data_IF_421142963172
#
_entry.id   IF_421142963172
#
_cell.length_a   1.000
_cell.length_b   1.000
_cell.length_c   1.000
_cell.angle_alpha   90.00
_cell.angle_beta   90.00
_cell.angle_gamma   90.00
#
_symmetry.space_group_name_H-M   'P 1'
#
loop_
_entity.id
_entity.type
_entity.pdbx_description
1 polymer ?
#
# COMPACT_ATOMS: atom_id res chain seq x y z
N UNK A 1 -10.44 12.91 -26.77
CA UNK A 1 -10.85 11.35 -27.48
C UNK A 1 -10.04 10.62 -28.08
N UNK A 2 -10.01 9.81 -28.89
CA UNK A 2 -9.30 8.93 -29.45
C UNK A 2 -8.35 9.75 -30.43
N UNK A 3 -7.44 9.58 -30.51
CA UNK A 3 -6.32 9.72 -31.62
C UNK A 3 -5.95 8.96 -32.67
N UNK A 4 -6.70 9.35 -33.48
CA UNK A 4 -6.62 8.23 -34.98
C UNK A 4 -5.44 7.78 -35.27
N UNK A 5 -4.71 8.51 -35.30
CA UNK A 5 -2.88 8.47 -35.67
C UNK A 5 -2.24 7.50 -34.74
N UNK A 6 -2.29 7.27 -33.78
CA UNK A 6 -2.04 6.07 -32.93
C UNK A 6 -3.22 4.57 -32.35
N UNK A 7 -4.09 5.11 -33.05
CA UNK A 7 -5.21 3.72 -32.91
C UNK A 7 -5.22 3.07 -34.07
N UNK A 8 -4.99 1.46 -33.71
CA UNK A 8 -5.42 0.54 -34.78
C UNK A 8 -7.07 0.76 -35.54
N UNK A 9 -6.63 0.78 -36.99
CA UNK A 9 -7.35 0.84 -37.52
C UNK A 9 -9.27 -0.45 -37.43
N UNK A 10 -8.47 -1.25 -36.80
CA UNK A 10 -9.50 -2.19 -36.37
C UNK A 10 -10.60 -1.56 -35.18
N UNK A 11 -10.35 -1.15 -33.98
CA UNK A 11 -10.38 -0.64 -33.13
C UNK A 11 -11.00 0.83 -33.31
N UNK A 12 -10.86 2.15 -34.05
CA UNK A 12 -10.99 2.68 -34.46
C UNK A 12 -12.54 2.86 -35.21
N UNK A 13 -12.59 2.07 -36.18
CA UNK A 13 -13.59 1.77 -36.89
C UNK A 13 -14.95 1.16 -35.98
N UNK A 14 -14.51 0.06 -34.79
CA UNK A 14 -15.20 -0.38 -34.32
C UNK A 14 -16.08 0.76 -33.14
N UNK A 15 -14.40 1.41 -32.54
CA UNK A 15 -15.26 2.64 -31.62
C UNK A 15 -16.08 3.70 -32.55
N UNK A 16 -15.70 3.99 -33.33
CA UNK A 16 -16.66 4.72 -34.45
C UNK A 16 -18.12 4.24 -34.60
N UNK A 17 -18.19 3.16 -34.65
CA UNK A 17 -19.42 2.47 -35.19
C UNK A 17 -20.33 2.16 -34.13
N UNK A 18 -19.70 1.66 -32.86
CA UNK A 18 -20.65 1.69 -31.83
C UNK A 18 -21.03 3.61 -31.56
N UNK A 19 -20.60 4.38 -31.85
CA UNK A 19 -21.30 5.59 -31.43
C UNK A 19 -22.19 6.01 -32.45
N UNK A 20 -22.28 5.65 -33.92
CA UNK A 20 -22.87 6.13 -34.59
C UNK A 20 -24.74 5.00 -34.35
N UNK A 21 -24.13 3.86 -34.17
CA UNK A 21 -25.03 2.93 -33.89
C UNK A 21 -25.96 3.40 -32.83
N UNK A 22 -25.25 4.04 -31.57
CA UNK A 22 -26.03 4.37 -30.19
C UNK A 22 -26.94 5.47 -31.07
N UNK A 23 -26.15 6.50 -31.69
CA UNK A 23 -26.77 7.88 -31.78
C UNK A 23 -28.37 7.48 -32.98
N UNK A 24 -27.93 6.63 -34.06
CA UNK A 24 -28.95 6.44 -34.97
C UNK A 24 -29.98 5.42 -33.86
N UNK A 25 -30.02 4.41 -33.01
CA UNK A 25 -31.08 3.64 -32.32
C UNK A 25 -31.67 4.81 -31.29
N UNK A 26 -30.69 6.03 -31.05
CA UNK A 26 -31.53 6.81 -29.78
C UNK A 26 -32.57 7.70 -30.33
N UNK A 27 -32.12 8.04 -32.03
CA UNK A 27 -32.84 9.06 -32.82
C UNK A 27 -34.33 8.23 -33.04
N UNK A 28 -33.94 7.39 -33.51
CA UNK A 28 -35.24 6.12 -33.60
C UNK A 28 -36.46 6.07 -32.57
N UNK A 29 -35.27 5.47 -31.60
CA UNK A 29 -36.09 5.00 -30.05
C UNK A 29 -36.56 6.17 -28.96
N UNK A 30 -35.50 6.74 -29.10
CA UNK A 30 -35.47 7.58 -27.91
C UNK A 30 -34.62 6.88 -26.84
N UNK A 31 -33.82 7.54 -25.71
CA UNK A 31 -33.26 7.20 -24.27
C UNK A 31 -33.90 7.03 -22.92
N UNK A 32 -33.56 5.43 -22.95
CA UNK A 32 -34.58 5.54 -21.33
C UNK A 32 -33.78 6.26 -20.21
N UNK A 33 -32.37 6.37 -20.28
CA UNK A 33 -31.64 7.37 -19.13
C UNK A 33 -31.23 8.25 -19.88
N UNK A 34 -31.15 9.50 -19.28
CA UNK A 34 -30.16 10.33 -19.50
C UNK A 34 -28.71 10.53 -18.69
N UNK A 35 -28.62 9.90 -18.19
CA UNK A 35 -26.81 9.51 -17.77
C UNK A 35 -26.60 7.77 -17.72
N UNK A 36 -25.83 7.01 -18.07
CA UNK A 36 -25.59 5.71 -18.28
C UNK A 36 -24.23 5.44 -17.62
N UNK A 37 -23.20 6.09 -17.26
CA UNK A 37 -22.15 5.82 -16.89
C UNK A 37 -21.63 6.74 -16.05
N UNK A 38 -21.09 6.40 -14.97
CA UNK A 38 -20.15 6.86 -14.07
C UNK A 38 -18.94 6.03 -13.46
N UNK A 39 -17.49 6.63 -12.74
CA UNK A 39 -16.65 6.26 -12.09
C UNK A 39 -16.86 5.98 -11.35
N UNK A 40 -17.79 5.01 -10.25
CA UNK A 40 -17.73 5.44 -8.62
C UNK A 40 -16.30 5.00 -7.91
N UNK A 41 -16.34 5.53 -6.49
CA UNK A 41 -15.38 4.58 -5.44
C UNK A 41 -15.57 3.35 -5.27
N UNK A 42 -14.95 2.52 -5.64
CA UNK A 42 -14.66 1.03 -5.30
C UNK A 42 -13.69 0.39 -4.59
N UNK A 43 -13.31 1.65 -3.35
CA UNK A 43 -12.63 0.83 -2.43
C UNK A 43 -12.94 -0.82 -1.62
N UNK A 44 -14.12 -0.97 -1.12
CA UNK A 44 -14.71 -1.53 -0.68
C UNK A 44 -14.69 -3.15 -2.06
N UNK A 45 -15.51 -3.05 -2.71
CA UNK A 45 -15.75 -3.85 -3.91
C UNK A 45 -14.65 -3.93 -4.11
N UNK A 46 -13.71 -3.24 -4.66
CA UNK A 46 -12.30 -3.59 -5.09
C UNK A 46 -11.22 -4.52 -4.53
N UNK A 47 -11.43 -4.70 -3.36
CA UNK A 47 -10.72 -5.51 -2.18
C UNK A 47 -11.41 -7.31 -2.43
N UNK A 48 -12.73 -6.74 -2.10
CA UNK A 48 -13.48 -7.82 -2.17
C UNK A 48 -12.98 -8.97 -3.65
N UNK A 49 -12.77 -8.13 -4.37
CA UNK A 49 -13.04 -8.68 -5.77
C UNK A 49 -11.15 -8.83 -6.34
N UNK A 50 -10.33 -8.91 -5.31
CA UNK A 50 -8.89 -8.85 -5.93
C UNK A 50 -8.18 -8.10 -6.72
N UNK A 51 -9.22 -6.47 -6.85
CA UNK A 51 -8.25 -5.98 -8.03
C UNK A 51 -7.02 -4.91 -6.76
N UNK A 52 -5.85 -4.95 -7.63
CA UNK A 52 -4.83 -4.54 -6.81
C UNK A 52 -5.32 -2.49 -7.40
N UNK A 53 -6.12 -2.40 -8.18
CA UNK A 53 -6.38 -0.94 -8.45
C UNK A 53 -7.76 -0.59 -8.37
N UNK A 54 -8.31 0.51 -7.56
CA UNK A 54 -9.73 1.04 -7.84
C UNK A 54 -10.30 2.17 -9.11
N UNK A 55 -11.24 1.34 -9.68
CA UNK A 55 -11.77 2.24 -11.17
C UNK A 55 -10.51 3.10 -11.65
N UNK A 56 -9.94 4.16 -12.05
CA UNK A 56 -9.14 4.29 -12.87
C UNK A 56 -7.40 5.54 -12.38
N UNK A 57 -7.71 4.63 -10.81
CA UNK A 57 -6.40 5.03 -10.00
C UNK A 57 -5.51 4.09 -10.18
N UNK A 58 -4.04 4.74 -10.48
CA UNK A 58 -2.84 3.86 -10.38
C UNK A 58 -2.80 3.53 -8.74
N UNK A 59 -2.37 2.28 -8.74
CA UNK A 59 -1.79 1.79 -7.54
C UNK A 59 -2.18 2.42 -6.58
N UNK A 60 -1.80 2.39 -5.19
CA UNK A 60 -1.60 3.33 -3.95
C UNK A 60 -0.38 2.81 -3.54
N UNK A 61 0.38 1.75 -3.73
CA UNK A 61 1.70 1.69 -3.16
C UNK A 61 1.96 -0.07 -3.68
N UNK A 62 2.99 -0.54 -4.12
CA UNK A 62 3.49 -2.17 -4.28
C UNK A 62 3.13 -3.15 -3.02
N UNK A 63 3.20 -2.29 -2.10
CA UNK A 63 3.09 -3.11 -1.00
C UNK A 63 2.25 -2.18 0.16
N UNK A 64 1.36 -2.26 0.58
CA UNK A 64 -0.05 -1.72 1.23
C UNK A 64 -0.15 -2.50 2.53
N UNK A 65 -0.73 -1.78 3.47
CA UNK A 65 -1.54 -1.92 4.84
C UNK A 65 -2.74 -1.59 5.10
N UNK A 66 -3.68 -2.05 4.80
CA UNK A 66 -5.17 -1.27 5.46
C UNK A 66 -4.94 -1.91 6.83
N UNK A 67 -5.84 -0.95 7.74
CA UNK A 67 -6.30 -0.66 8.95
C UNK A 67 -7.05 -1.16 9.47
N UNK A 68 -7.79 -1.87 10.00
CA UNK A 68 -8.49 -2.68 10.50
C UNK A 68 -9.42 -2.02 11.35
N UNK A 69 -10.93 -2.42 11.19
CA UNK A 69 -11.87 -1.52 12.54
C UNK A 69 -11.51 -2.56 14.25
N UNK A 70 -11.03 -3.47 14.07
CA UNK A 70 -10.96 -4.27 15.40
C UNK A 70 -10.03 -4.36 15.72
N UNK A 71 -8.58 -3.48 15.11
CA UNK A 71 -7.11 -2.94 15.07
C UNK A 71 -6.81 -4.49 14.21
N UNK A 72 -5.07 -3.40 14.24
CA UNK A 72 -4.06 -4.71 13.54
C UNK A 72 -4.09 -4.14 12.18
N UNK A 73 -3.15 -4.79 11.39
CA UNK A 73 -2.88 -4.68 9.55
C UNK A 73 -3.29 -5.67 8.99
N UNK A 74 -3.91 -5.41 7.99
CA UNK A 74 -3.65 -6.36 6.58
C UNK A 74 -2.73 -6.05 5.57
N UNK A 75 -1.76 -6.45 5.39
CA UNK A 75 -0.76 -6.49 4.18
C UNK A 75 -1.32 -6.70 2.98
N UNK A 76 -1.73 -6.24 1.81
CA UNK A 76 -1.81 -6.26 0.81
C UNK A 76 -0.38 -6.19 -0.32
N UNK A 77 -0.43 -7.13 -1.23
CA UNK A 77 0.77 -7.02 -2.05
C UNK A 77 0.03 -7.13 -3.26
N UNK A 78 0.83 -6.08 -4.54
CA UNK A 78 0.16 -5.59 -5.58
C UNK A 78 0.31 -7.37 -6.77
N UNK A 79 -0.21 -7.77 -6.93
CA UNK A 79 -0.09 -9.06 -7.74
C UNK A 79 0.58 -8.99 -9.46
N UNK A 80 0.12 -8.02 -9.82
CA UNK A 80 0.92 -7.58 -11.12
C UNK A 80 2.11 -7.34 -11.30
N UNK A 81 2.90 -6.73 -10.65
CA UNK A 81 4.31 -6.81 -10.78
C UNK A 81 5.20 -8.48 -11.14
N UNK A 82 4.54 -9.47 -10.55
CA UNK A 82 5.30 -10.50 -11.65
C UNK A 82 4.83 -10.83 -12.95
N UNK A 83 3.81 -10.32 -13.37
CA UNK A 83 3.23 -10.50 -14.43
C UNK A 83 4.11 -9.70 -15.20
N UNK A 84 3.90 -8.59 -14.79
CA UNK A 84 4.53 -7.29 -15.58
C UNK A 84 6.19 -7.61 -15.95
N UNK A 85 7.12 -8.08 -14.99
CA UNK A 85 8.13 -8.61 -14.73
C UNK A 85 8.56 -9.87 -15.90
N UNK A 86 7.92 -10.90 -16.24
CA UNK A 86 7.34 -11.96 -16.91
C UNK A 86 7.68 -11.38 -18.57
N UNK A 87 6.30 -10.19 -18.75
CA UNK A 87 6.05 -9.83 -20.03
C UNK A 87 7.34 -9.18 -20.44
N UNK A 88 8.12 -8.26 -19.67
CA UNK A 88 9.71 -7.81 -19.46
C UNK A 88 10.81 -8.79 -20.07
N UNK A 89 10.64 -9.61 -19.73
CA UNK A 89 11.58 -10.92 -20.26
C UNK A 89 12.28 -11.43 -18.81
N UNK A 90 12.24 -10.61 -17.66
CA UNK A 90 13.05 -10.93 -16.52
C UNK A 90 12.40 -12.70 -16.22
N UNK A 91 14.01 -13.87 -15.91
CA UNK A 91 13.86 -14.71 -15.75
C UNK A 91 13.26 -15.14 -14.68
N UNK A 92 12.77 -16.44 -14.05
CA UNK A 92 12.07 -16.71 -13.01
C UNK A 92 13.03 -16.14 -11.54
N UNK A 93 13.71 -16.25 -11.46
CA UNK A 93 15.29 -16.22 -10.41
C UNK A 93 15.07 -14.54 -10.18
N UNK A 94 15.65 -13.92 -10.94
CA UNK A 94 15.21 -12.85 -11.46
C UNK A 94 13.90 -11.79 -10.95
N UNK A 95 12.89 -12.23 -11.08
CA UNK A 95 11.67 -12.22 -10.68
C UNK A 95 11.54 -12.85 -9.35
N UNK A 96 12.02 -13.53 -8.35
CA UNK A 96 11.72 -14.00 -7.42
C UNK A 96 12.85 -12.84 -6.17
N UNK A 97 14.26 -12.61 -6.86
CA UNK A 97 14.76 -11.83 -6.49
C UNK A 97 14.09 -10.15 -6.32
N UNK A 98 13.57 -10.04 -7.27
CA UNK A 98 13.00 -8.39 -7.21
C UNK A 98 11.64 -8.96 -6.11
N UNK A 99 11.10 -9.52 -6.08
CA UNK A 99 9.57 -9.80 -5.16
C UNK A 99 10.22 -9.87 -3.66
N UNK A 100 11.11 -10.72 -3.58
CA UNK A 100 11.75 -10.78 -2.55
C UNK A 100 12.64 -9.43 -1.35
N UNK A 101 12.97 -8.67 -2.25
CA UNK A 101 12.98 -7.15 -2.12
C UNK A 101 12.20 -6.56 -1.82
N UNK A 102 11.07 -6.60 -2.26
CA UNK A 102 9.97 -5.45 -2.09
C UNK A 102 9.10 -6.09 -1.18
N UNK A 103 8.67 -7.56 -1.11
CA UNK A 103 7.61 -8.29 -0.03
C UNK A 103 8.45 -8.38 1.35
N UNK A 104 9.43 -9.07 1.03
CA UNK A 104 10.09 -9.74 2.06
C UNK A 104 10.73 -11.09 2.19
N UNK A 105 10.97 -11.56 2.41
CA UNK A 105 11.72 -12.97 2.77
C UNK A 105 10.81 -13.83 3.78
N UNK A 106 9.56 -12.43 4.44
CA UNK A 106 8.87 -13.24 5.70
C UNK A 106 9.34 -14.50 6.42
N UNK A 107 10.56 -14.52 6.68
CA UNK A 107 11.02 -15.53 7.01
C UNK A 107 12.65 -14.94 8.09
N UNK A 108 13.19 -14.72 9.18
CA UNK A 108 14.46 -14.86 10.34
C UNK A 108 15.66 -15.23 9.13
N UNK A 109 15.46 -16.55 8.64
CA UNK A 109 16.61 -17.44 7.95
C UNK A 109 17.13 -16.20 7.16
N UNK A 110 19.08 -16.74 7.43
CA UNK A 110 19.07 -15.32 6.20
C UNK A 110 19.27 -14.17 6.27
N UNK A 111 18.88 -13.38 7.16
CA UNK A 111 18.27 -12.06 7.83
C UNK A 111 19.46 -11.77 8.10
N UNK A 112 20.10 -10.44 7.43
CA UNK A 112 21.42 -9.05 8.61
C UNK A 112 20.92 -9.47 9.99
N UNK A 113 22.03 -9.61 10.70
CA UNK A 113 22.46 -9.44 12.25
C UNK A 113 21.14 -9.82 12.56
N UNK A 114 19.65 -9.90 12.71
CA UNK A 114 18.41 -10.56 13.54
C UNK A 114 18.28 -11.72 12.37
N UNK A 115 18.82 -12.78 12.59
CA UNK A 115 18.44 -14.05 12.32
C UNK A 115 18.62 -15.47 13.39
N UNK A 116 18.02 -16.27 12.47
CA UNK A 116 17.69 -17.78 13.43
C UNK A 116 19.03 -17.83 14.19
N UNK A 117 20.30 -17.92 13.99
CA UNK A 117 21.29 -18.00 14.45
C UNK A 117 21.51 -16.94 15.77
N UNK A 118 21.70 -15.64 15.37
CA UNK A 118 21.93 -14.76 16.38
C UNK A 118 20.72 -14.50 17.21
N UNK A 119 19.56 -15.19 17.20
CA UNK A 119 18.67 -15.07 17.83
C UNK A 119 18.58 -16.30 19.04
N UNK A 120 19.08 -17.47 18.66
CA UNK A 120 19.07 -18.54 19.64
C UNK A 120 20.30 -18.30 20.22
N UNK A 121 21.77 -17.66 19.76
CA UNK A 121 22.57 -17.59 20.88
C UNK A 121 21.87 -15.66 21.45
N UNK A 122 21.24 -15.33 21.31
CA UNK A 122 20.43 -14.28 22.65
C UNK A 122 19.48 -15.18 23.65
N UNK A 123 19.11 -16.79 22.96
CA UNK A 123 18.33 -17.54 24.08
C UNK A 123 17.00 -17.49 23.70
N UNK A 124 16.75 -17.76 22.21
CA UNK A 124 15.49 -17.92 21.83
C UNK A 124 15.33 -19.85 21.65
N UNK A 125 14.16 -20.01 21.74
CA UNK A 125 14.05 -21.80 21.55
C UNK A 125 13.43 -21.70 19.90
N UNK A 126 13.51 -22.57 19.27
CA UNK A 126 13.06 -22.93 17.93
C UNK A 126 11.46 -22.87 18.02
N UNK A 127 10.82 -23.32 18.61
CA UNK A 127 9.62 -22.90 18.58
C UNK A 127 8.65 -21.99 18.68
N UNK A 128 9.71 -20.26 19.80
CA UNK A 128 9.56 -19.16 19.33
C UNK A 128 10.10 -18.58 18.35
N UNK A 129 10.92 -19.15 17.66
CA UNK A 129 11.74 -18.54 16.68
C UNK A 129 10.51 -18.97 15.34
N UNK A 130 10.17 -19.62 15.43
CA UNK A 130 8.98 -20.29 14.22
C UNK A 130 7.59 -19.68 14.82
N UNK A 131 7.43 -19.56 15.25
CA UNK A 131 6.22 -17.93 16.07
C UNK A 131 6.09 -16.62 15.30
N UNK A 132 7.73 -16.49 15.61
CA UNK A 132 8.17 -14.99 14.87
C UNK A 132 8.43 -15.26 13.12
N UNK A 133 8.63 -16.31 12.82
CA UNK A 133 8.78 -16.41 11.19
C UNK A 133 7.16 -16.64 11.06
N UNK A 134 6.05 -17.14 11.78
CA UNK A 134 4.58 -17.21 11.35
C UNK A 134 4.62 -15.89 10.98
N UNK A 135 4.78 -15.05 12.30
CA UNK A 135 4.17 -13.73 12.47
C UNK A 135 4.21 -13.15 11.29
N UNK A 136 5.42 -12.88 11.21
CA UNK A 136 6.41 -11.39 9.97
C UNK A 136 6.09 -11.25 9.07
N UNK A 137 4.90 -12.53 8.29
CA UNK A 137 4.90 -12.95 7.01
C UNK A 137 3.42 -11.57 6.85
N UNK A 138 3.03 -11.14 7.52
CA UNK A 138 2.09 -10.37 8.12
C UNK A 138 2.14 -9.01 8.15
N UNK A 139 3.38 -8.73 9.19
CA UNK A 139 4.09 -7.68 9.67
C UNK A 139 4.31 -6.81 9.17
N UNK A 140 4.11 -5.30 9.49
CA UNK A 140 4.56 -4.44 8.51
C UNK A 140 6.01 -4.65 9.17
N UNK A 141 6.50 -4.33 10.26
CA UNK A 141 7.85 -4.33 10.50
C UNK A 141 8.38 -5.62 11.39
N UNK A 142 9.73 -5.64 11.39
CA UNK A 142 10.12 -7.06 12.47
C UNK A 142 9.87 -6.37 14.39
N UNK A 143 10.03 -5.59 14.25
CA UNK A 143 9.43 -4.34 15.61
C UNK A 143 8.50 -5.25 16.28
N UNK A 144 7.12 -5.08 14.91
CA UNK A 144 5.86 -5.29 15.56
C UNK A 144 5.72 -7.32 16.36
N UNK A 145 6.55 -7.98 15.44
CA UNK A 145 6.31 -9.26 15.99
C UNK A 145 7.15 -9.64 17.29
N UNK A 146 7.90 -9.10 17.96
CA UNK A 146 8.74 -9.10 19.20
C UNK A 146 8.07 -8.47 20.27
N UNK A 147 7.39 -9.02 20.58
CA UNK A 147 6.43 -8.79 21.48
C UNK A 147 5.97 -10.03 23.06
N UNK A 148 5.28 -9.41 23.90
CA UNK A 148 4.67 -10.41 24.44
C UNK A 148 3.56 -11.51 24.29
N UNK A 149 2.63 -10.55 23.71
CA UNK A 149 1.61 -11.69 22.66
C UNK A 149 2.30 -12.88 22.10
N UNK A 150 3.11 -12.79 21.07
CA UNK A 150 3.50 -13.47 20.17
C UNK A 150 4.95 -14.62 20.99
N UNK A 151 5.36 -13.67 21.94
CA UNK A 151 6.72 -14.48 22.14
C UNK A 151 5.88 -15.73 23.28
N UNK A 152 5.22 -14.85 24.19
CA UNK A 152 4.94 -15.32 25.88
C UNK A 152 5.52 -14.78 26.67
N UNK A 153 5.06 -14.41 28.22
CA UNK A 153 5.98 -14.02 29.33
C UNK A 153 7.31 -14.86 29.75
N UNK A 154 7.24 -16.11 29.61
CA UNK A 154 8.01 -17.33 29.65
C UNK A 154 9.32 -17.41 28.99
N UNK A 155 8.92 -16.82 27.21
CA UNK A 155 10.29 -16.40 27.15
C UNK A 155 10.75 -14.91 27.29
N UNK A 156 10.11 -14.06 27.58
CA UNK A 156 10.67 -12.60 28.30
C UNK A 156 11.49 -12.82 29.33
N UNK A 157 10.82 -13.63 30.38
CA UNK A 157 11.09 -13.61 31.41
C UNK A 157 12.51 -14.32 31.65
N UNK A 158 12.36 -15.44 30.35
CA UNK A 158 13.72 -16.06 30.39
C UNK A 158 14.81 -15.37 29.67
N UNK A 159 14.25 -14.21 29.01
CA UNK A 159 15.56 -13.55 28.18
C UNK A 159 15.80 -12.35 29.51
N UNK A 160 15.64 -12.46 30.86
CA UNK A 160 15.69 -11.45 31.52
C UNK A 160 15.04 -10.13 31.76
N UNK A 161 13.50 -10.12 30.93
CA UNK A 161 13.01 -8.91 31.02
C UNK A 161 11.41 -8.82 31.83
N UNK A 162 11.15 -7.81 32.28
CA UNK A 162 10.24 -7.69 33.50
C UNK A 162 9.05 -7.29 33.05
N UNK A 163 8.04 -7.77 33.45
CA UNK A 163 6.52 -7.32 33.10
C UNK A 163 6.28 -5.76 33.11
N UNK A 164 6.66 -4.77 33.86
CA UNK A 164 7.13 -3.65 33.59
C UNK A 164 7.23 -3.12 32.12
N UNK A 165 8.73 -3.93 31.43
CA UNK A 165 9.32 -4.26 29.64
C UNK A 165 8.54 -4.19 29.33
N UNK A 166 7.71 -5.55 28.97
CA UNK A 166 7.00 -5.74 28.02
C UNK A 166 6.00 -5.49 27.90
N UNK A 167 5.30 -4.87 29.03
CA UNK A 167 4.07 -4.61 29.06
C UNK A 167 3.75 -2.87 28.65
N UNK A 168 5.50 -2.30 28.44
CA UNK A 168 5.17 -1.12 28.37
C UNK A 168 5.33 -0.94 26.67
N UNK A 169 4.49 0.09 25.96
CA UNK A 169 4.58 0.19 24.91
C UNK A 169 5.57 1.15 23.90
N UNK A 170 5.83 1.74 24.91
CA UNK A 170 7.29 1.99 24.18
C UNK A 170 8.57 1.54 24.26
N UNK A 171 8.55 0.36 24.93
CA UNK A 171 9.78 -0.78 24.99
C UNK A 171 10.10 -1.39 23.69
N UNK A 172 11.55 -1.21 23.60
CA UNK A 172 11.53 -2.15 22.30
C UNK A 172 12.60 -3.57 22.54
N UNK A 173 11.62 -4.81 22.19
CA UNK A 173 12.26 -5.82 22.79
C UNK A 173 13.87 -5.94 22.20
N UNK A 174 14.11 -5.50 21.08
CA UNK A 174 15.31 -5.52 20.07
C UNK A 174 16.29 -4.85 19.94
N UNK A 175 15.71 -3.46 20.74
CA UNK A 175 16.96 -2.37 21.48
C UNK A 175 17.56 -2.97 22.70
N UNK A 176 16.17 -3.62 23.06
CA UNK A 176 17.08 -4.21 24.59
C UNK A 176 17.56 -5.84 24.90
N UNK A 177 17.30 -6.00 23.73
CA UNK A 177 18.17 -7.45 23.37
C UNK A 177 19.53 -7.07 22.74
N UNK A 178 19.82 -5.61 22.34
CA UNK A 178 21.60 -4.89 22.33
C UNK A 178 21.65 -4.79 20.07
N UNK A 179 20.50 -4.72 19.88
CA UNK A 179 20.69 -4.74 18.21
C UNK A 179 20.42 -2.96 18.39
N UNK A 180 20.96 -2.61 16.99
CA UNK A 180 21.34 -1.15 17.02
C UNK A 180 20.05 -0.58 15.92
N UNK A 181 19.36 0.26 15.77
CA UNK A 181 18.95 0.85 14.87
C UNK A 181 18.98 0.13 13.30
N UNK A 182 20.47 0.16 12.84
CA UNK A 182 20.94 0.09 11.78
C UNK A 182 20.43 -1.26 11.41
N UNK A 183 21.01 -2.13 12.55
CA UNK A 183 20.89 -3.98 11.90
C UNK A 183 19.51 -4.07 12.27
N UNK A 184 18.55 -3.83 12.95
CA UNK A 184 16.79 -3.28 12.95
C UNK A 184 16.26 -3.61 11.38
N UNK A 185 16.96 -2.29 10.73
CA UNK A 185 16.54 -1.92 9.51
C UNK A 185 16.98 -2.63 8.47
N UNK A 186 18.36 -2.96 9.16
CA UNK A 186 18.56 -3.99 8.07
C UNK A 186 18.36 -5.39 7.63
N UNK A 187 17.76 -5.85 8.89
CA UNK A 187 16.94 -7.15 9.21
C UNK A 187 15.34 -7.03 8.46
N UNK A 188 14.57 -6.02 8.73
CA UNK A 188 13.51 -5.44 8.50
C UNK A 188 13.44 -5.34 6.62
N UNK A 189 14.06 -5.07 6.45
CA UNK A 189 14.18 -4.73 4.91
C UNK A 189 14.44 -5.97 4.15
N UNK A 190 15.19 -6.95 4.65
CA UNK A 190 15.06 -8.28 4.76
C UNK A 190 14.06 -9.19 4.83
N UNK A 191 13.67 -8.91 5.86
CA UNK A 191 12.51 -9.94 6.39
C UNK A 191 11.20 -9.44 6.11
N UNK A 192 10.44 -8.21 6.02
CA UNK A 192 9.64 -7.48 6.00
C UNK A 192 9.56 -6.79 4.84
N UNK A 193 10.86 -6.75 3.80
CA UNK A 193 10.54 -5.77 2.57
C UNK A 193 11.08 -4.91 2.41
N UNK A 194 11.88 -4.08 1.54
CA UNK A 194 11.56 -2.46 1.54
C UNK A 194 10.43 -2.00 1.29
N UNK A 195 9.39 -2.52 0.56
CA UNK A 195 8.19 -2.31 -0.10
C UNK A 195 8.38 -1.45 -1.32
N UNK A 196 9.09 -0.90 -2.00
CA UNK A 196 9.51 -0.48 -3.09
C UNK A 196 10.40 -1.49 -4.20
N UNK A 197 10.34 -1.58 -5.17
CA UNK A 197 11.46 -2.05 -6.23
C UNK A 197 12.44 -0.93 -6.34
N UNK A 198 12.50 -0.10 -6.28
CA UNK A 198 13.71 1.00 -6.40
C UNK A 198 14.87 0.27 -5.59
N UNK A 199 16.27 0.30 -6.35
CA UNK A 199 17.24 -0.63 -5.98
C UNK A 199 17.22 -2.48 -5.76
N UNK A 200 15.90 -2.80 -6.31
CA UNK A 200 15.75 -4.07 -6.63
C UNK A 200 17.03 -4.70 -7.28
N UNK A 201 18.16 -6.15 -6.73
CA UNK A 201 18.38 -6.91 -7.57
C UNK A 201 17.84 -7.35 -9.09
N UNK A 202 18.68 -6.95 -10.00
CA UNK A 202 18.40 -7.44 -11.42
C UNK A 202 17.61 -6.19 -12.01
N UNK A 203 16.47 -5.73 -11.42
CA UNK A 203 15.55 -4.84 -12.05
C UNK A 203 16.48 -3.87 -12.58
N UNK A 204 16.11 -3.66 -13.96
CA UNK A 204 16.97 -2.38 -14.92
C UNK A 204 16.05 -1.12 -14.33
N UNK A 205 16.57 0.23 -14.40
CA UNK A 205 16.28 1.53 -13.61
C UNK A 205 15.48 1.96 -14.99
N UNK A 206 15.21 1.18 -16.39
CA UNK A 206 14.86 1.40 -17.66
C UNK A 206 12.87 0.99 -17.07
N UNK A 207 13.19 0.14 -16.75
CA UNK A 207 11.62 -0.28 -16.76
C UNK A 207 10.97 0.47 -14.88
N UNK A 208 11.87 0.58 -13.93
CA UNK A 208 11.18 1.50 -12.88
C UNK A 208 10.07 2.02 -13.20
N UNK A 209 9.91 3.46 -14.22
CA UNK A 209 8.22 3.83 -14.79
C UNK A 209 7.42 2.75 -14.52
N UNK A 210 7.52 1.77 -15.14
CA UNK A 210 5.87 1.04 -14.99
C UNK A 210 5.29 0.56 -13.60
N UNK A 211 6.27 0.56 -12.43
CA UNK A 211 5.79 0.06 -11.38
C UNK A 211 5.78 1.27 -10.54
N UNK A 212 5.78 2.92 -10.95
CA UNK A 212 5.33 3.79 -10.05
C UNK A 212 3.72 3.75 -9.79
N UNK A 213 3.56 4.07 -8.72
CA UNK A 213 2.31 4.13 -7.59
C UNK A 213 1.81 5.88 -7.53
N UNK A 214 0.78 5.87 -7.00
CA UNK A 214 -0.37 7.14 -6.62
C UNK A 214 0.63 8.02 -5.26
N UNK A 215 1.19 6.90 -4.71
CA UNK A 215 2.49 7.14 -3.97
C UNK A 215 3.63 6.74 -3.57
N UNK A 216 4.66 7.74 -3.04
CA UNK A 216 5.46 6.52 -2.63
C UNK A 216 5.91 5.46 -1.83
N UNK A 217 6.54 4.67 -2.45
CA UNK A 217 6.44 2.93 -1.90
C UNK A 217 7.74 2.96 -0.74
N UNK A 218 7.36 2.33 0.29
CA UNK A 218 7.85 1.93 1.43
C UNK A 218 8.81 2.90 2.10
N UNK A 219 10.09 2.96 3.06
CA UNK A 219 10.84 4.59 3.28
C UNK A 219 11.64 4.91 2.71
N UNK A 220 12.24 4.09 1.56
CA UNK A 220 13.24 3.96 0.62
C UNK A 220 13.02 4.69 -1.11
N UNK A 221 11.11 4.34 -1.33
CA UNK A 221 11.11 4.72 -2.82
C UNK A 221 10.81 6.15 -2.53
N UNK A 222 11.18 7.03 -3.84
CA UNK A 222 10.82 8.07 -4.05
C UNK A 222 9.87 8.44 -5.27
N UNK A 223 10.14 7.65 -6.51
CA UNK A 223 9.01 7.20 -6.98
C UNK A 223 7.68 7.68 -7.09
N UNK A 224 7.10 8.20 -8.00
CA UNK A 224 5.20 8.31 -7.47
C UNK A 224 5.32 8.85 -9.13
N UNK A 225 3.28 8.99 -9.70
CA UNK A 225 2.70 9.35 -10.71
C UNK A 225 2.74 10.60 -10.01
N UNK A 226 3.38 11.44 -11.08
CA UNK A 226 3.11 12.87 -10.39
C UNK A 226 1.34 13.27 -10.49
N UNK A 227 0.57 14.73 -9.62
CA UNK A 227 -0.69 14.63 -9.49
C UNK A 227 -1.21 14.65 -11.01
N UNK A 228 -0.72 15.49 -11.86
CA UNK A 228 -1.28 15.49 -13.43
C UNK A 228 -0.78 14.54 -14.48
N UNK A 229 -0.24 13.24 -13.93
CA UNK A 229 -0.47 11.89 -14.66
C UNK A 229 -1.94 11.39 -14.51
N UNK A 230 -2.52 11.70 -12.81
CA UNK A 230 -3.61 11.12 -12.58
C UNK A 230 -4.86 11.99 -12.83
N UNK A 231 -4.45 13.52 -13.62
CA UNK A 231 -5.77 14.44 -14.12
C UNK A 231 -5.59 13.80 -14.95
N UNK A 232 -4.12 14.03 -15.93
CA UNK A 232 -4.38 13.67 -17.74
C UNK A 232 -5.36 12.15 -17.96
N UNK A 233 -4.87 11.03 -16.79
CA UNK A 233 -5.68 9.65 -17.16
C UNK A 233 -7.26 10.09 -17.17
N UNK A 234 -8.15 10.77 -16.09
CA UNK A 234 -9.28 11.32 -16.08
C UNK A 234 -9.75 11.89 -17.14
N UNK A 235 -8.99 12.90 -17.50
CA UNK A 235 -9.47 13.55 -18.63
C UNK A 235 -9.53 12.87 -19.60
N UNK A 236 -8.65 11.93 -19.70
CA UNK A 236 -8.53 10.94 -21.21
C UNK A 236 -9.95 9.74 -21.17
N UNK A 237 -10.33 9.76 -20.07
CA UNK A 237 -11.53 8.85 -19.40
C UNK A 237 -12.98 9.81 -20.01
N UNK A 238 -12.84 11.26 -19.45
CA UNK A 238 -14.23 11.69 -18.86
C UNK A 238 -14.93 12.21 -19.99
N UNK A 239 -14.61 12.09 -21.30
CA UNK A 239 -15.20 12.45 -22.24
C UNK A 239 -16.26 11.05 -22.72
N UNK A 240 -15.65 9.63 -22.22
CA UNK A 240 -16.48 8.62 -22.67
C UNK A 240 -17.48 8.11 -21.27
N UNK A 241 -17.88 9.28 -20.54
CA UNK A 241 -18.28 9.19 -19.37
C UNK A 241 -19.34 10.43 -19.01
N UNK A 242 -20.55 9.93 -19.14
CA UNK A 242 -22.09 10.94 -18.90
C UNK A 242 -22.42 11.39 -18.05
N UNK A 243 -21.79 10.90 -16.46
CA UNK A 243 -21.62 11.25 -14.95
C UNK A 243 -19.92 12.10 -14.76
N UNK A 244 -19.59 12.16 -13.80
CA UNK A 244 -18.43 12.40 -13.24
C UNK A 244 -17.08 10.83 -12.78
N UNK A 245 -16.15 11.37 -12.68
CA UNK A 245 -15.10 10.05 -12.46
C UNK A 245 -14.71 10.62 -10.47
N UNK A 246 -15.29 9.70 -9.95
CA UNK A 246 -14.72 9.53 -8.11
C UNK A 246 -13.12 9.08 -8.28
N UNK A 247 -12.15 9.46 -8.54
CA UNK A 247 -11.09 9.26 -8.29
C UNK A 247 -10.42 10.10 -7.39
N UNK A 248 -9.09 9.97 -6.63
CA UNK A 248 -8.84 10.55 -5.70
C UNK A 248 -7.29 10.86 -6.37
N UNK A 249 -6.85 12.35 -6.47
CA UNK A 249 -5.55 12.52 -7.05
C UNK A 249 -4.57 12.87 -5.96
N UNK A 250 -3.71 11.89 -5.69
CA UNK A 250 -3.14 12.31 -4.86
C UNK A 250 -1.69 13.04 -4.65
N UNK A 251 -1.34 13.45 -3.50
CA UNK A 251 -0.27 14.42 -4.02
C UNK A 251 0.88 14.24 -2.72
N UNK A 252 1.99 13.83 -2.67
CA UNK A 252 2.90 13.46 -1.53
C UNK A 252 2.42 14.88 -0.28
N UNK A 253 2.80 14.61 0.63
CA UNK A 253 2.81 15.02 1.87
C UNK A 253 3.83 16.82 1.47
N UNK A 254 4.79 16.95 1.43
CA UNK A 254 5.64 17.62 1.22
C UNK A 254 5.35 18.51 -0.16
N UNK A 255 3.97 18.47 -0.59
CA UNK A 255 3.54 19.51 -1.12
C UNK A 255 2.54 20.76 -1.31
N UNK A 256 3.12 21.59 -1.98
CA UNK A 256 2.55 23.31 -1.77
C UNK A 256 1.64 23.54 -1.99
N UNK A 257 1.01 25.06 -1.51
CA UNK A 257 -0.68 25.35 -2.25
C UNK A 257 -0.41 25.25 -3.25
N UNK A 258 0.61 25.60 -3.96
CA UNK A 258 0.93 26.20 -5.40
C UNK A 258 0.42 25.00 -6.60
N UNK A 259 1.04 24.00 -5.86
CA UNK A 259 0.85 22.61 -7.11
C UNK A 259 -0.73 21.92 -6.47
N UNK A 260 -1.33 22.38 -5.49
CA UNK A 260 -3.00 22.10 -4.97
C UNK A 260 -3.52 23.09 -6.21
N UNK A 261 -3.55 24.35 -6.08
CA UNK A 261 -3.96 25.36 -7.18
C UNK A 261 -3.76 25.25 -8.58
N UNK A 262 -2.74 24.50 -9.24
CA UNK A 262 -1.84 24.02 -10.38
C UNK A 262 -2.78 22.73 -10.93
N UNK A 263 -3.29 21.96 -9.65
CA UNK A 263 -4.15 20.62 -10.02
C UNK A 263 -5.44 20.86 -10.70
N UNK A 264 -5.85 21.91 -9.78
CA UNK A 264 -7.87 22.32 -9.95
C UNK A 264 -7.48 23.07 -10.92
N UNK A 265 -6.41 24.03 -11.24
CA UNK A 265 -6.66 24.76 -12.31
C UNK A 265 -6.31 24.01 -13.68
N UNK A 266 -5.64 22.94 -14.11
CA UNK A 266 -5.51 21.92 -14.79
C UNK A 266 -6.62 20.94 -14.81
N UNK A 267 -7.13 20.58 -13.77
CA UNK A 267 -8.50 19.90 -14.40
C UNK A 267 -9.65 20.69 -14.72
N UNK A 268 -9.57 22.00 -13.85
CA UNK A 268 -10.54 22.79 -15.10
C UNK A 268 -10.38 23.29 -16.39
N UNK A 269 -9.08 23.35 -16.84
CA UNK A 269 -8.60 23.37 -18.05
C UNK A 269 -9.19 22.27 -19.07
N UNK A 270 -8.96 20.97 -18.45
CA UNK A 270 -8.85 20.12 -19.58
C UNK A 270 -10.55 19.25 -19.62
N UNK A 271 -11.77 19.89 -18.78
CA UNK A 271 -13.08 19.59 -18.68
C UNK A 271 -13.26 18.49 -17.72
N UNK A 272 -12.73 18.61 -16.51
CA UNK A 272 -13.24 17.56 -15.55
C UNK A 272 -14.25 18.06 -14.91
N UNK A 273 -15.76 17.20 -15.01
CA UNK A 273 -16.25 17.26 -14.07
C UNK A 273 -16.39 17.26 -12.83
N UNK A 274 -15.10 16.55 -12.14
CA UNK A 274 -15.23 16.20 -10.24
C UNK A 274 -13.38 16.36 -10.37
N UNK A 275 -13.10 16.77 -9.54
CA UNK A 275 -11.47 16.87 -8.76
C UNK A 275 -11.60 16.79 -6.77
N UNK A 276 -11.51 15.37 -6.51
CA UNK A 276 -11.20 15.15 -5.78
C UNK A 276 -9.58 14.91 -5.23
N UNK A 277 -9.03 15.99 -4.47
CA UNK A 277 -7.25 15.54 -4.02
C UNK A 277 -7.29 15.55 -2.75
N UNK A 278 -6.52 14.55 -2.18
CA UNK A 278 -5.87 14.60 -1.32
C UNK A 278 -4.17 14.39 -1.25
N UNK A 279 -4.02 15.37 -0.41
CA UNK A 279 -2.55 15.04 0.62
C UNK A 279 -2.14 14.60 1.20
N UNK A 280 -0.92 13.68 1.06
CA UNK A 280 -0.58 12.50 2.29
C UNK A 280 -0.54 13.16 3.50
N UNK A 281 -1.15 12.77 4.42
CA UNK A 281 -0.89 12.74 6.00
C UNK A 281 -1.82 14.29 6.31
N UNK A 282 -2.81 14.85 5.40
CA UNK A 282 -3.58 15.73 5.60
C UNK A 282 -4.96 15.03 6.45
N UNK A 283 -4.60 14.32 6.90
CA UNK A 283 -6.11 13.48 7.44
C UNK A 283 -5.77 12.94 9.02
N UNK A 284 -6.48 12.67 9.72
CA UNK A 284 -5.85 12.58 11.00
C UNK A 284 -6.15 10.92 10.99
N UNK A 285 -6.54 10.33 10.49
CA UNK A 285 -6.73 8.77 10.15
C UNK A 285 -6.99 8.54 8.55
N UNK A 286 -6.04 7.18 8.33
CA UNK A 286 -5.30 7.01 6.84
C UNK A 286 -6.08 5.05 6.56
N UNK A 287 -7.29 5.24 5.65
CA UNK A 287 -7.60 3.45 5.35
C UNK A 287 -6.05 2.89 4.96
N UNK A 288 -5.08 3.51 4.31
CA UNK A 288 -4.21 2.26 3.90
C UNK A 288 -2.81 3.24 4.04
N UNK A 289 -1.89 2.56 4.50
CA UNK A 289 -0.58 2.96 4.83
C UNK A 289 0.75 2.50 3.94
N UNK A 290 2.36 3.21 3.74
CA UNK A 290 2.50 2.27 2.68
C UNK A 290 4.29 2.35 3.41
N UNK A 291 3.86 3.21 4.58
CA UNK A 291 5.11 3.18 5.88
C UNK A 291 4.22 2.69 6.87
N UNK A 292 5.32 2.37 7.82
CA UNK A 292 5.37 2.66 9.30
C UNK A 292 5.87 3.59 10.11
N UNK A 293 4.55 4.66 10.81
CA UNK A 293 5.14 5.53 11.67
C UNK A 293 5.87 5.18 12.66
N UNK A 294 7.32 5.86 12.75
CA UNK A 294 8.04 5.90 14.07
C UNK A 294 7.76 7.08 14.42
N UNK A 295 7.14 6.96 15.59
CA UNK A 295 7.09 7.80 16.65
C UNK A 295 8.53 8.17 17.28
N UNK A 296 8.98 9.09 16.40
CA UNK A 296 10.28 9.74 16.47
C UNK A 296 10.33 10.33 18.40
N UNK A 297 11.13 9.65 19.30
CA UNK A 297 11.62 10.52 20.46
C UNK A 297 11.64 11.93 19.98
N UNK A 298 10.93 12.87 19.99
CA UNK A 298 11.19 14.18 20.34
C UNK A 298 11.41 14.43 21.73
N UNK A 299 12.56 14.92 21.46
CA UNK A 299 13.06 15.40 23.45
C UNK A 299 12.78 16.78 22.92
N UNK A 300 11.72 17.20 23.35
CA UNK A 300 11.36 18.69 23.96
C UNK A 300 10.21 19.06 24.75
N UNK A 301 10.71 19.41 26.03
CA UNK A 301 9.19 20.14 26.93
C UNK A 301 8.58 21.18 25.92
N UNK A 302 7.70 20.84 27.10
CA UNK A 302 6.35 21.69 26.71
C UNK A 302 5.48 21.61 25.43
N UNK A 303 4.55 21.13 25.73
CA UNK A 303 3.11 21.87 25.61
C UNK A 303 2.09 20.86 26.00
N UNK A 304 1.46 20.48 26.98
CA UNK A 304 0.74 19.60 27.45
C UNK A 304 -0.99 20.44 27.06
N UNK A 305 -1.34 19.17 26.18
CA UNK A 305 -2.78 19.60 25.50
C UNK A 305 -3.53 18.02 25.74
N UNK A 306 -4.44 17.60 25.78
CA UNK A 306 -4.70 16.71 26.61
C UNK A 306 -5.29 15.61 25.67
N UNK A 307 -4.82 14.38 25.54
CA UNK A 307 -5.24 12.85 24.75
C UNK A 307 -6.23 12.28 25.70
N UNK A 308 -7.39 12.33 24.77
CA UNK A 308 -8.30 11.19 25.72
C UNK A 308 -7.79 10.03 25.35
N UNK A 309 -8.32 9.22 26.54
CA UNK A 309 -7.42 7.81 25.79
C UNK A 309 -8.33 6.91 25.39
N UNK A 310 -7.37 6.30 23.94
CA UNK A 310 -8.31 5.64 23.31
C UNK A 310 -8.20 4.47 23.74
N UNK A 311 -9.53 3.26 24.34
CA UNK A 311 -9.37 2.39 25.23
C UNK A 311 -8.69 1.36 24.01
N UNK A 312 -8.29 0.29 24.50
CA UNK A 312 -8.03 -1.05 24.20
C UNK A 312 -8.35 -1.87 23.17
N UNK A 313 -7.18 -2.48 21.57
CA UNK A 313 -7.25 -2.94 21.09
C UNK A 313 -6.14 -3.81 20.85
N UNK A 314 -6.59 -5.11 20.73
CA UNK A 314 -6.06 -5.96 20.76
C UNK A 314 -5.08 -5.92 19.46
N UNK A 315 -3.49 -6.33 19.60
CA UNK A 315 -3.18 -5.93 18.52
C UNK A 315 -2.73 -7.52 17.78
N UNK A 316 -3.92 -8.20 17.70
CA UNK A 316 -4.31 -9.52 16.59
C UNK A 316 -3.93 -8.67 15.36
N UNK A 317 -3.13 -9.36 14.48
CA UNK A 317 -2.38 -8.99 13.12
C UNK A 317 -3.17 -10.41 12.47
N UNK A 318 -4.26 -10.18 11.95
CA UNK A 318 -5.52 -10.95 11.23
C UNK A 318 -5.29 -11.14 9.92
N UNK A 319 -4.84 -12.42 9.81
CA UNK A 319 -4.67 -13.19 8.13
C UNK A 319 -6.06 -13.84 7.59
N UNK A 320 -6.37 -12.64 7.20
CA UNK A 320 -7.46 -12.54 6.36
C UNK A 320 -8.41 -13.47 5.10
N UNK A 321 -7.11 -14.00 4.36
CA UNK A 321 -6.31 -15.08 3.76
C UNK A 321 -7.59 -16.17 4.15
N UNK A 322 -7.68 -16.47 4.90
CA UNK A 322 -8.11 -17.49 6.01
C UNK A 322 -10.15 -17.19 6.39
N UNK A 323 -10.37 -15.96 5.83
CA UNK A 323 -11.73 -15.21 6.37
C UNK A 323 -12.41 -15.58 5.02
N UNK A 324 -14.21 -16.20 5.56
CA UNK A 324 -14.74 -16.41 4.92
C UNK A 324 -15.24 -14.80 4.15
N UNK A 325 -15.99 -15.02 3.16
CA UNK A 325 -16.42 -13.57 2.38
C UNK A 325 -17.31 -12.80 3.30
N UNK A 326 -18.05 -13.21 4.13
CA UNK A 326 -18.62 -12.90 5.22
C UNK A 326 -17.97 -12.13 6.33
N UNK A 327 -16.71 -12.01 6.78
CA UNK A 327 -16.50 -12.39 7.71
C UNK A 327 -15.58 -10.98 6.97
N UNK A 328 -14.77 -10.71 5.69
CA UNK A 328 -13.99 -9.91 5.17
C UNK A 328 -15.65 -9.06 5.09
N UNK A 329 -16.39 -9.11 5.20
CA UNK A 329 -17.75 -7.83 4.49
C UNK A 329 -17.76 -6.93 5.89
N UNK A 330 -17.99 -7.33 6.91
CA UNK A 330 -18.03 -6.95 8.04
C UNK A 330 -16.87 -6.22 8.93
N UNK A 331 -15.72 -6.58 8.23
CA UNK A 331 -14.12 -6.27 8.88
C UNK A 331 -14.00 -4.60 7.70
N UNK A 332 -15.10 -4.46 6.69
CA UNK A 332 -14.83 -3.68 5.58
C UNK A 332 -15.96 -2.62 5.93
N UNK A 333 -16.80 -2.72 6.36
CA UNK A 333 -17.92 -1.84 6.94
C UNK A 333 -17.44 -0.44 7.60
#
# INVERSE_FOLDING_TARGET
>A
GLKAQFTPDYLLKAACKAWNDALELGEQHGYRNAQTTVIAPTGTIGLVMDCDTTGVEPDFALVKFKKLSGGGYFKIINQSVPLALQHMGYSEKEIDGIIKYAVGHGSFAGAPHINHQTLSEKGFIASEIEKLDKAVKAAFEIGFVFNVYNLGEECLQRLGFTPEQYFNFEWSLLEALGFSDEQIDAANDYVCGTMTVEGAPFLKDEHLPVFDCANKCGKKGERYIHAHGHIRMMAAAQPFISGAISKTINLPHEAEVAEIADSYLLSWQLGLKACALYRDGSKMSQPLSNKSDKKKKEDTSAAAEAQVPVAEAESGIVDMSKLTIDELLEEVQ
#
